data_IF_596218301673
#
_entry.id   IF_596218301673
#
_cell.length_a   1.000
_cell.length_b   1.000
_cell.length_c   1.000
_cell.angle_alpha   90.00
_cell.angle_beta   90.00
_cell.angle_gamma   90.00
#
_symmetry.space_group_name_H-M   'P 1'
#
loop_
_entity.id
_entity.type
_entity.pdbx_description
1 polymer ?
#
# COMPACT_ATOMS: atom_id res chain seq x y z
N UNK A 1 -16.39 36.46 -30.70
CA UNK A 1 -15.45 35.42 -31.74
C UNK A 1 -14.46 36.07 -32.03
N UNK A 2 -13.33 35.39 -32.52
CA UNK A 2 -13.22 33.92 -32.67
C UNK A 2 -11.82 33.07 -32.35
N UNK A 3 -11.84 31.94 -32.07
CA UNK A 3 -10.56 30.85 -31.87
C UNK A 3 -8.87 31.12 -32.49
N UNK A 4 -8.15 30.21 -31.83
CA UNK A 4 -7.58 29.28 -32.74
C UNK A 4 -5.69 29.64 -31.67
N UNK A 5 -6.12 27.95 -30.72
CA UNK A 5 -4.53 27.15 -30.95
C UNK A 5 -3.55 27.59 -31.18
N UNK A 6 -2.83 26.85 -30.39
CA UNK A 6 -1.29 26.13 -30.37
C UNK A 6 -0.24 27.23 -29.78
N UNK A 7 0.54 27.05 -28.67
CA UNK A 7 1.92 26.26 -28.46
C UNK A 7 2.97 27.02 -27.98
N UNK A 8 3.32 26.95 -26.57
CA UNK A 8 4.91 26.85 -26.19
C UNK A 8 4.86 26.33 -25.01
N UNK A 9 5.80 25.14 -24.74
CA UNK A 9 6.22 24.35 -23.22
C UNK A 9 6.97 25.71 -23.03
N UNK A 10 6.69 25.68 -21.32
CA UNK A 10 7.90 25.61 -20.90
C UNK A 10 8.00 24.68 -19.08
N UNK A 11 8.46 23.61 -19.48
CA UNK A 11 8.45 22.88 -18.09
C UNK A 11 9.88 23.32 -17.48
N UNK A 12 9.55 23.89 -16.11
CA UNK A 12 10.55 24.05 -15.22
C UNK A 12 9.59 24.59 -13.81
N UNK A 13 9.61 23.47 -13.23
CA UNK A 13 9.91 23.48 -11.46
C UNK A 13 9.59 21.97 -11.15
N UNK A 14 11.35 21.61 -10.45
CA UNK A 14 11.40 20.36 -10.26
C UNK A 14 11.38 19.92 -8.78
N UNK A 15 10.45 19.10 -9.04
CA UNK A 15 9.90 18.09 -7.91
C UNK A 15 10.67 16.99 -7.53
N UNK A 16 10.65 16.20 -6.28
CA UNK A 16 11.42 15.40 -6.15
C UNK A 16 11.37 14.30 -7.34
N UNK A 17 12.91 13.95 -7.32
CA UNK A 17 13.20 12.88 -8.69
C UNK A 17 12.31 12.65 -9.32
N UNK A 18 13.10 12.43 -10.46
CA UNK A 18 12.40 11.59 -11.62
C UNK A 18 12.80 9.73 -11.37
N UNK A 19 11.70 9.62 -11.29
CA UNK A 19 11.62 7.90 -10.98
C UNK A 19 11.53 7.50 -12.49
N UNK A 20 12.44 6.61 -12.73
CA UNK A 20 13.08 5.81 -13.39
C UNK A 20 12.80 4.45 -13.46
N UNK A 21 11.01 4.40 -13.56
CA UNK A 21 10.57 2.86 -13.49
C UNK A 21 11.21 2.20 -14.68
N UNK A 22 11.97 0.61 -14.14
CA UNK A 22 12.17 -0.28 -15.54
C UNK A 22 10.60 -0.92 -15.69
N UNK A 23 10.41 -1.35 -16.62
CA UNK A 23 9.33 -2.45 -17.00
C UNK A 23 9.78 -4.02 -16.15
N UNK A 24 9.71 -3.92 -15.16
CA UNK A 24 9.52 -5.68 -14.61
C UNK A 24 8.47 -6.32 -14.91
N UNK A 25 8.31 -7.75 -14.82
CA UNK A 25 7.18 -8.35 -15.35
C UNK A 25 6.51 -8.48 -13.52
N UNK A 26 4.91 -7.30 -13.94
CA UNK A 26 4.86 -7.29 -12.54
C UNK A 26 3.35 -8.06 -11.65
N UNK A 27 3.16 -8.62 -10.48
CA UNK A 27 2.32 -8.83 -9.99
C UNK A 27 0.57 -8.25 -10.17
N UNK A 28 0.81 -7.20 -10.93
CA UNK A 28 -0.50 -6.76 -11.68
C UNK A 28 -0.31 -6.66 -13.21
N UNK A 29 -0.62 -8.01 -13.53
CA UNK A 29 -0.80 -8.65 -15.10
C UNK A 29 -2.42 -7.98 -15.43
N UNK A 30 -2.33 -6.47 -15.24
CA UNK A 30 -3.77 -5.67 -16.31
C UNK A 30 -3.58 -5.71 -17.20
N UNK A 31 -3.90 -6.85 -18.75
CA UNK A 31 -3.82 -6.17 -19.86
C UNK A 31 -4.34 -5.56 -19.93
N UNK A 32 -4.36 -4.26 -21.39
CA UNK A 32 -5.25 -3.12 -21.61
C UNK A 32 -6.14 -3.83 -22.18
N UNK A 33 -6.90 -4.12 -22.10
CA UNK A 33 -7.97 -4.56 -23.10
C UNK A 33 -9.08 -3.21 -23.03
N UNK A 34 -9.76 -2.70 -23.99
CA UNK A 34 -10.89 -1.52 -24.08
C UNK A 34 -12.16 -2.00 -23.67
N UNK A 35 -11.96 -3.17 -22.59
CA UNK A 35 -13.39 -3.27 -21.68
C UNK A 35 -12.78 -3.20 -20.13
N UNK A 36 -13.76 -1.94 -19.87
CA UNK A 36 -13.10 -1.71 -18.21
C UNK A 36 -14.06 -3.08 -17.56
N UNK A 37 -13.76 -2.64 -16.27
CA UNK A 37 -14.57 -4.16 -14.94
C UNK A 37 -13.79 -4.95 -14.76
N UNK A 38 -14.09 -6.25 -14.61
CA UNK A 38 -13.41 -7.47 -14.11
C UNK A 38 -13.73 -8.28 -14.64
N UNK A 39 -13.13 -9.18 -15.03
CA UNK A 39 -12.32 -10.44 -15.98
C UNK A 39 -11.55 -11.53 -15.21
N UNK A 40 -12.11 -12.89 -15.40
CA UNK A 40 -11.93 -13.54 -14.62
C UNK A 40 -11.76 -14.61 -15.54
N UNK A 41 -10.53 -15.81 -15.73
CA UNK A 41 -10.15 -16.90 -17.03
C UNK A 41 -11.41 -16.64 -18.45
N UNK A 42 -11.13 -15.25 -19.00
CA UNK A 42 -11.32 -14.88 -20.22
C UNK A 42 -13.03 -13.88 -20.48
N UNK A 43 -13.98 -14.01 -19.26
CA UNK A 43 -15.60 -13.78 -19.13
C UNK A 43 -15.15 -12.46 -18.18
N UNK A 44 -16.06 -11.86 -18.35
CA UNK A 44 -16.23 -10.48 -17.51
C UNK A 44 -17.68 -11.20 -16.55
N UNK A 45 -17.20 -10.39 -15.47
CA UNK A 45 -17.90 -10.63 -14.32
C UNK A 45 -18.85 -9.44 -13.95
N UNK A 46 -20.19 -9.61 -13.91
CA UNK A 46 -20.94 -8.52 -13.47
C UNK A 46 -21.89 -8.68 -11.76
N UNK A 47 -22.70 -7.69 -11.69
CA UNK A 47 -23.32 -7.70 -10.53
C UNK A 47 -24.71 -8.73 -10.90
N UNK A 48 -24.66 -9.33 -12.13
CA UNK A 48 -25.89 -10.23 -12.13
C UNK A 48 -26.35 -11.61 -10.80
N UNK A 49 -27.08 -12.18 -10.52
CA UNK A 49 -27.69 -13.29 -9.83
C UNK A 49 -26.49 -14.68 -10.14
N UNK A 50 -26.07 -14.53 -11.52
CA UNK A 50 -25.40 -15.73 -12.19
C UNK A 50 -24.38 -15.76 -12.13
N UNK A 51 -23.62 -14.60 -12.14
CA UNK A 51 -21.88 -14.09 -11.77
C UNK A 51 -21.97 -14.23 -10.25
N UNK A 52 -22.88 -13.77 -9.90
CA UNK A 52 -22.65 -13.65 -7.71
C UNK A 52 -22.50 -15.34 -7.40
N UNK A 53 -23.41 -16.25 -7.72
CA UNK A 53 -23.52 -17.89 -7.86
C UNK A 53 -22.33 -18.41 -8.10
N UNK A 54 -21.63 -18.08 -9.27
CA UNK A 54 -20.59 -18.63 -10.55
C UNK A 54 -19.53 -18.07 -9.73
N UNK A 55 -18.86 -16.92 -9.53
CA UNK A 55 -17.79 -16.40 -9.33
C UNK A 55 -17.72 -15.48 -7.99
N UNK A 56 -18.53 -13.98 -8.04
CA UNK A 56 -18.87 -12.85 -6.93
C UNK A 56 -18.45 -13.91 -5.73
N UNK A 57 -19.46 -14.44 -5.04
CA UNK A 57 -19.52 -15.53 -3.49
C UNK A 57 -18.14 -15.62 -3.60
N UNK A 58 -17.40 -16.48 -4.06
CA UNK A 58 -16.09 -17.01 -4.20
C UNK A 58 -15.37 -16.39 -3.62
N UNK A 59 -15.51 -14.93 -4.18
CA UNK A 59 -14.36 -14.10 -4.37
C UNK A 59 -14.64 -12.99 -2.93
N UNK A 60 -15.97 -12.83 -2.19
CA UNK A 60 -16.45 -12.06 -0.93
C UNK A 60 -16.50 -12.81 -0.15
N UNK A 61 -17.19 -14.18 -0.09
CA UNK A 61 -17.15 -15.19 1.25
C UNK A 61 -15.61 -15.60 1.87
N UNK A 62 -15.15 -15.45 3.07
CA UNK A 62 -13.66 -16.10 3.32
C UNK A 62 -13.70 -17.36 3.13
N UNK A 63 -13.08 -18.26 3.21
CA UNK A 63 -12.48 -19.58 2.38
C UNK A 63 -13.27 -20.21 3.76
N UNK A 64 -13.06 -20.11 5.09
CA UNK A 64 -13.51 -21.08 6.41
C UNK A 64 -15.10 -20.90 6.37
N UNK A 65 -15.57 -19.85 6.02
CA UNK A 65 -17.08 -19.74 5.62
C UNK A 65 -17.49 -20.70 4.32
N UNK A 66 -16.85 -21.02 3.63
CA UNK A 66 -17.51 -21.68 2.23
C UNK A 66 -17.58 -22.98 2.44
N UNK A 67 -17.58 -23.38 3.49
CA UNK A 67 -18.17 -24.92 4.34
C UNK A 67 -19.89 -24.80 4.63
N UNK A 68 -20.23 -23.96 4.69
CA UNK A 68 -21.25 -23.24 5.38
C UNK A 68 -22.32 -24.06 4.85
N UNK A 69 -23.67 -24.34 5.22
CA UNK A 69 -24.82 -25.10 4.58
C UNK A 69 -25.69 -23.37 3.68
N UNK A 70 -25.08 -22.35 4.33
CA UNK A 70 -25.99 -21.76 3.37
C UNK A 70 -24.82 -21.01 2.50
N UNK A 71 -23.47 -20.84 2.64
CA UNK A 71 -22.44 -21.02 1.49
C UNK A 71 -22.77 -22.08 0.41
N UNK A 72 -23.38 -23.22 0.61
CA UNK A 72 -23.17 -24.46 -0.38
C UNK A 72 -24.63 -24.19 -0.97
N UNK A 73 -25.75 -23.29 -0.36
CA UNK A 73 -26.82 -23.16 -0.98
C UNK A 73 -27.29 -22.30 -2.74
N UNK A 74 -28.26 -21.54 -2.73
CA UNK A 74 -28.41 -21.03 -3.73
C UNK A 74 -28.99 -19.60 -3.49
N UNK A 75 -29.48 -19.25 -1.99
CA UNK A 75 -30.37 -18.04 -1.49
C UNK A 75 -29.10 -17.07 -1.34
N UNK A 76 -29.02 -16.28 -2.17
CA UNK A 76 -28.08 -14.57 -2.62
C UNK A 76 -28.53 -14.04 -0.72
N UNK A 77 -29.48 -13.84 -0.39
CA UNK A 77 -29.57 -12.93 1.01
C UNK A 77 -28.69 -13.92 1.99
N UNK A 78 -28.79 -15.05 2.53
CA UNK A 78 -28.16 -15.91 2.96
C UNK A 78 -26.46 -15.89 3.04
N UNK A 79 -26.04 -16.54 1.60
CA UNK A 79 -24.60 -16.04 1.30
C UNK A 79 -24.26 -14.64 1.69
N UNK A 80 -24.82 -13.33 1.72
CA UNK A 80 -24.22 -11.93 1.56
C UNK A 80 -24.51 -11.75 2.97
N UNK A 81 -24.65 -12.57 3.45
CA UNK A 81 -24.67 -12.58 5.29
C UNK A 81 -23.12 -12.73 5.91
N UNK A 82 -22.57 -13.78 4.72
CA UNK A 82 -21.30 -14.53 5.08
C UNK A 82 -20.08 -13.74 4.68
N UNK A 83 -20.00 -12.78 3.94
CA UNK A 83 -19.52 -11.62 3.17
C UNK A 83 -18.31 -11.26 3.92
N UNK A 84 -17.22 -11.01 3.19
CA UNK A 84 -16.42 -9.43 3.92
C UNK A 84 -16.19 -8.31 3.46
N UNK A 85 -16.87 -7.66 4.16
CA UNK A 85 -16.89 -6.02 3.61
C UNK A 85 -16.25 -5.59 2.59
N UNK A 86 -14.99 -5.92 2.76
CA UNK A 86 -13.88 -5.42 2.00
C UNK A 86 -13.95 -5.92 1.14
N UNK A 87 -13.93 -7.34 1.14
CA UNK A 87 -13.97 -8.13 -0.55
C UNK A 87 -15.09 -7.86 -1.36
N UNK A 88 -16.03 -7.43 -0.37
CA UNK A 88 -17.14 -7.11 -1.41
C UNK A 88 -17.18 -5.46 -2.16
N UNK A 89 -16.36 -4.88 -1.34
CA UNK A 89 -16.33 -3.16 -1.97
C UNK A 89 -15.07 -3.71 -2.86
N UNK A 90 -14.28 -4.51 -2.24
CA UNK A 90 -13.23 -4.65 -3.98
C UNK A 90 -13.67 -5.09 -5.45
N UNK A 91 -14.75 -5.85 -4.93
CA UNK A 91 -15.89 -6.71 -6.29
C UNK A 91 -16.43 -5.68 -6.86
N UNK A 92 -17.63 -5.05 -6.15
CA UNK A 92 -18.01 -4.05 -6.64
C UNK A 92 -17.07 -2.98 -7.44
N UNK A 93 -16.49 -2.38 -6.35
CA UNK A 93 -15.29 -1.18 -7.33
C UNK A 93 -14.33 -2.31 -8.40
N UNK A 94 -14.09 -3.41 -8.85
CA UNK A 94 -13.76 -3.78 -9.71
C UNK A 94 -14.68 -3.81 -10.99
N UNK A 95 -15.99 -4.36 -10.49
CA UNK A 95 -17.24 -5.14 -11.58
C UNK A 95 -17.44 -3.39 -12.33
N UNK A 96 -17.37 -2.26 -11.59
CA UNK A 96 -17.64 -1.09 -11.90
C UNK A 96 -16.61 -0.31 -12.48
N UNK A 97 -15.64 -0.39 -12.59
CA UNK A 97 -14.66 0.20 -13.17
C UNK A 97 -13.89 0.66 -14.34
N UNK A 98 -13.71 1.75 -14.60
CA UNK A 98 -13.54 2.33 -16.24
C UNK A 98 -12.17 1.25 -16.55
N UNK A 99 -11.81 0.83 -15.93
CA UNK A 99 -9.79 0.37 -15.60
C UNK A 99 -10.40 -1.25 -15.83
N UNK A 100 -9.52 -1.90 -16.62
CA UNK A 100 -9.76 -3.48 -16.71
C UNK A 100 -8.81 -3.86 -15.72
N UNK A 101 -9.84 -5.17 -15.35
CA UNK A 101 -9.05 -6.34 -13.78
C UNK A 101 -9.09 -7.36 -14.39
N UNK A 102 -7.72 -7.95 -15.10
CA UNK A 102 -7.82 -9.41 -16.13
C UNK A 102 -7.43 -10.47 -15.25
N UNK A 103 -7.85 -11.47 -14.74
CA UNK A 103 -6.99 -12.31 -14.07
C UNK A 103 -7.52 -13.76 -14.93
N UNK A 104 -6.17 -14.39 -14.72
CA UNK A 104 -5.92 -15.53 -15.54
C UNK A 104 -6.89 -16.62 -14.67
N UNK A 105 -7.19 -16.97 -13.50
CA UNK A 105 -8.39 -17.59 -13.02
C UNK A 105 -9.00 -17.00 -11.76
N UNK A 106 -9.80 -17.70 -10.89
CA UNK A 106 -10.20 -17.25 -9.75
C UNK A 106 -9.46 -17.22 -8.51
N UNK A 107 -7.93 -18.36 -8.55
CA UNK A 107 -7.47 -17.98 -7.53
C UNK A 107 -6.56 -16.74 -7.38
N UNK A 108 -5.91 -16.13 -8.72
CA UNK A 108 -5.23 -14.97 -8.89
C UNK A 108 -5.89 -13.88 -8.43
N UNK A 109 -7.42 -14.16 -8.54
CA UNK A 109 -9.01 -12.73 -8.37
C UNK A 109 -8.25 -12.65 -6.90
N UNK A 110 -8.56 -13.91 -6.23
CA UNK A 110 -8.74 -14.00 -4.49
C UNK A 110 -7.46 -13.79 -3.70
N UNK A 111 -6.49 -13.70 -4.54
CA UNK A 111 -5.45 -13.29 -3.94
C UNK A 111 -5.02 -12.00 -3.45
N UNK A 112 -5.31 -11.71 -5.48
CA UNK A 112 -5.57 -9.88 -5.01
C UNK A 112 -6.47 -8.89 -4.66
N UNK A 113 -7.68 -9.81 -3.78
CA UNK A 113 -8.48 -9.42 -2.96
C UNK A 113 -7.81 -9.27 -1.64
N UNK A 114 -7.23 -10.78 -1.40
CA UNK A 114 -6.32 -10.58 -0.54
C UNK A 114 -5.42 -9.79 0.02
N UNK A 115 -4.69 -9.12 -1.01
CA UNK A 115 -3.63 -9.04 -1.03
C UNK A 115 -4.18 -7.06 -0.38
N UNK A 116 -5.15 -6.97 -1.13
CA UNK A 116 -5.63 -5.47 -1.17
C UNK A 116 -6.17 -5.13 0.34
N UNK A 117 -7.09 -6.12 1.04
CA UNK A 117 -7.25 -6.10 2.08
C UNK A 117 -6.33 -5.98 3.14
N UNK A 118 -5.25 -6.99 2.98
CA UNK A 118 -4.06 -6.97 3.37
C UNK A 118 -3.17 -5.90 3.86
N UNK A 119 -2.86 -5.20 3.06
CA UNK A 119 -2.58 -3.89 2.76
C UNK A 119 -3.36 -2.51 3.50
N UNK A 120 -4.44 -2.68 3.31
CA UNK A 120 -5.29 -1.38 4.07
C UNK A 120 -5.55 -2.31 5.48
N UNK A 121 -5.43 -3.12 5.64
CA UNK A 121 -5.56 -3.85 7.04
C UNK A 121 -4.59 -3.59 8.47
N UNK A 122 -3.28 -3.71 7.20
CA UNK A 122 -1.83 -3.61 7.62
C UNK A 122 -1.39 -1.78 8.14
N UNK A 123 -2.12 -1.08 7.29
CA UNK A 123 -1.65 0.35 7.71
C UNK A 123 -2.56 0.56 8.57
N UNK A 124 -4.15 0.43 8.77
CA UNK A 124 -5.01 0.53 9.75
C UNK A 124 -4.53 -0.06 11.01
N UNK A 125 -3.67 -0.89 11.36
CA UNK A 125 -2.85 -1.98 12.48
C UNK A 125 -1.71 -0.98 12.97
N UNK A 126 -1.14 -0.03 12.06
CA UNK A 126 0.05 0.50 12.06
C UNK A 126 -0.45 2.23 13.42
N UNK A 127 -2.05 2.45 12.63
CA UNK A 127 -2.78 3.59 13.20
C UNK A 127 -3.61 3.66 14.24
N UNK A 128 -3.92 2.12 14.65
CA UNK A 128 -4.76 1.85 16.09
C UNK A 128 -3.35 1.85 17.17
N UNK A 129 -2.41 1.22 17.00
CA UNK A 129 -1.67 0.84 18.23
C UNK A 129 -1.40 -0.61 18.13
N UNK A 130 -1.80 -1.18 17.45
CA UNK A 130 -1.70 -2.54 17.20
C UNK A 130 -0.34 -3.38 16.79
N UNK A 131 -0.15 -1.99 15.57
CA UNK A 131 1.61 -2.57 15.16
C UNK A 131 2.42 -1.41 16.40
N UNK A 132 3.15 -1.13 16.25
CA UNK A 132 3.76 0.37 16.99
C UNK A 132 4.73 1.13 15.93
N UNK A 133 3.55 2.32 15.11
CA UNK A 133 4.23 2.77 14.22
C UNK A 133 3.47 4.26 14.76
N UNK A 134 4.98 4.98 14.30
CA UNK A 134 4.83 6.57 14.03
C UNK A 134 5.82 6.99 13.13
N UNK A 135 5.24 8.25 13.12
CA UNK A 135 6.41 9.18 12.25
C UNK A 135 7.01 9.51 12.80
N UNK A 136 8.56 9.43 11.60
CA UNK A 136 9.88 10.16 13.13
C UNK A 136 9.87 11.23 13.27
N UNK A 137 10.14 11.54 14.16
CA UNK A 137 10.53 13.54 14.47
C UNK A 137 11.73 13.38 15.40
N UNK A 138 12.94 14.22 14.63
CA UNK A 138 14.12 14.70 14.99
C UNK A 138 13.86 15.20 16.10
N UNK A 139 13.04 16.48 16.39
CA UNK A 139 12.47 17.20 17.27
C UNK A 139 12.49 16.60 18.97
N UNK A 140 11.73 15.88 18.53
CA UNK A 140 10.77 14.82 20.31
C UNK A 140 11.81 13.77 20.05
N UNK A 141 13.26 13.71 20.23
CA UNK A 141 13.99 12.52 20.44
C UNK A 141 13.26 11.05 19.92
N UNK A 142 12.73 10.71 19.03
CA UNK A 142 12.21 9.89 18.39
C UNK A 142 12.96 9.52 17.28
N UNK A 143 13.58 7.88 17.88
CA UNK A 143 14.55 7.70 16.92
C UNK A 143 13.62 6.87 15.83
N UNK A 144 14.95 7.09 14.26
CA UNK A 144 14.33 5.76 13.40
C UNK A 144 13.84 4.62 13.98
N UNK A 145 13.22 3.85 13.24
CA UNK A 145 13.27 2.43 13.35
C UNK A 145 12.67 1.28 12.49
N UNK A 146 12.66 0.10 12.75
CA UNK A 146 12.20 -0.85 12.19
C UNK A 146 12.26 -2.63 12.12
N UNK A 147 11.58 -2.87 12.92
CA UNK A 147 11.29 -3.78 13.64
C UNK A 147 12.36 -3.64 15.45
N UNK A 148 13.31 -4.95 15.60
CA UNK A 148 13.72 -5.23 16.11
C UNK A 148 15.48 -4.21 16.33
N UNK A 149 15.26 -3.34 15.23
CA UNK A 149 16.24 -2.27 15.58
C UNK A 149 16.55 -1.36 16.87
N UNK A 150 17.09 -1.67 17.79
CA UNK A 150 17.62 -1.12 18.90
C UNK A 150 18.78 0.00 18.27
N UNK A 151 18.11 1.37 18.15
CA UNK A 151 19.07 2.50 18.10
C UNK A 151 19.69 2.83 19.41
N UNK A 152 20.11 2.21 20.24
CA UNK A 152 20.59 2.89 21.02
C UNK A 152 21.75 4.02 21.03
N UNK A 153 21.63 5.42 21.52
CA UNK A 153 22.73 6.17 21.25
C UNK A 153 24.20 5.91 22.57
N UNK A 154 23.74 5.52 23.00
CA UNK A 154 24.58 5.15 24.32
C UNK A 154 25.32 3.67 24.62
N UNK A 155 24.55 2.40 23.78
CA UNK A 155 25.47 1.66 23.45
C UNK A 155 26.32 1.55 22.50
N UNK A 156 27.95 1.56 23.31
CA UNK A 156 28.95 1.27 22.15
C UNK A 156 29.08 -0.28 22.10
N UNK A 157 28.03 -0.66 21.41
CA UNK A 157 27.84 -1.94 21.24
C UNK A 157 28.40 -2.13 19.53
N UNK A 158 29.45 -3.09 19.31
CA UNK A 158 30.11 -2.89 17.99
C UNK A 158 29.32 -3.98 17.12
N UNK A 159 28.47 -4.58 17.95
CA UNK A 159 27.70 -6.26 17.89
C UNK A 159 26.38 -5.27 16.84
N UNK A 160 26.66 -5.62 15.52
CA UNK A 160 25.87 -5.82 15.13
C UNK A 160 25.33 -6.94 15.38
N UNK A 161 24.43 -6.74 16.45
CA UNK A 161 23.95 -8.23 17.06
C UNK A 161 22.76 -8.88 16.21
N UNK A 162 23.08 -10.62 16.38
CA UNK A 162 22.52 -11.52 15.32
C UNK A 162 21.27 -11.33 15.73
N UNK A 163 20.40 -10.46 15.25
CA UNK A 163 19.23 -10.48 15.16
C UNK A 163 18.64 -9.15 14.26
N UNK A 164 19.16 -7.92 13.75
CA UNK A 164 19.14 -6.51 12.95
C UNK A 164 18.68 -7.42 11.65
N UNK A 165 17.11 -7.74 11.21
CA UNK A 165 16.81 -7.68 9.70
C UNK A 165 17.12 -6.41 9.12
N UNK A 166 17.38 -6.00 9.47
CA UNK A 166 17.19 -4.10 8.58
C UNK A 166 18.03 -3.19 9.14
N UNK A 167 18.83 -2.61 8.42
CA UNK A 167 19.75 -1.29 8.73
C UNK A 167 19.51 0.04 7.96
N UNK A 168 19.33 0.99 9.01
CA UNK A 168 19.11 2.30 8.64
C UNK A 168 20.35 2.78 7.52
N UNK A 169 19.38 3.66 6.56
CA UNK A 169 20.61 4.38 5.27
C UNK A 169 20.58 5.83 5.92
N UNK A 170 22.31 5.85 5.77
CA UNK A 170 22.36 7.28 5.70
C UNK A 170 21.87 8.52 7.21
N UNK A 171 21.75 7.61 8.47
CA UNK A 171 21.19 7.85 9.55
C UNK A 171 22.31 8.85 10.62
N UNK A 172 22.51 10.03 10.79
CA UNK A 172 23.50 10.99 11.30
C UNK A 172 23.80 10.44 12.78
N UNK A 173 25.17 10.47 12.55
CA UNK A 173 26.07 9.86 13.77
C UNK A 173 25.79 10.65 14.60
N UNK A 174 24.89 12.31 14.75
CA UNK A 174 24.97 13.43 15.51
C UNK A 174 24.10 14.24 15.32
N UNK A 175 23.42 14.41 16.39
CA UNK A 175 22.11 15.32 17.11
C UNK A 175 22.08 16.45 16.03
N UNK A 176 23.76 17.22 15.40
CA UNK A 176 23.81 18.28 14.95
C UNK A 176 23.05 18.21 13.40
N UNK A 177 22.92 17.10 12.89
CA UNK A 177 22.44 16.83 11.69
C UNK A 177 21.26 16.91 11.64
N UNK A 178 20.40 16.10 12.56
CA UNK A 178 18.95 16.52 12.50
C UNK A 178 18.27 17.60 12.13
N UNK A 179 19.23 18.84 12.71
CA UNK A 179 18.52 20.09 11.75
C UNK A 179 18.82 20.02 10.35
N UNK A 180 19.31 19.22 9.77
CA UNK A 180 19.05 19.21 7.37
C UNK A 180 17.97 18.63 7.36
N UNK A 181 16.88 19.19 7.11
CA UNK A 181 15.45 18.72 6.88
C UNK A 181 15.94 17.39 5.36
N UNK A 182 17.29 16.78 4.81
CA UNK A 182 17.53 15.90 3.93
C UNK A 182 17.49 14.55 5.01
N UNK A 183 17.75 14.45 6.35
CA UNK A 183 17.93 13.38 7.16
C UNK A 183 16.38 13.19 7.94
N UNK A 184 15.30 13.86 7.10
CA UNK A 184 13.74 14.02 8.15
C UNK A 184 12.88 12.46 7.42
N UNK A 185 14.17 11.82 6.29
CA UNK A 185 13.67 10.91 5.14
C UNK A 185 14.03 9.31 6.34
N UNK A 186 13.41 9.03 7.31
CA UNK A 186 14.23 7.07 7.39
C UNK A 186 13.77 6.30 6.91
N UNK A 187 14.95 5.86 6.37
CA UNK A 187 15.37 4.77 4.91
C UNK A 187 16.11 3.74 5.77
N UNK A 188 15.63 2.72 5.38
CA UNK A 188 15.75 1.46 5.87
C UNK A 188 16.37 0.19 4.47
N UNK A 189 17.34 -0.76 4.83
CA UNK A 189 17.56 -1.59 3.66
C UNK A 189 17.74 -2.90 4.23
N UNK A 190 17.27 -4.21 3.53
CA UNK A 190 17.56 -4.90 4.56
C UNK A 190 18.98 -5.42 4.79
N UNK A 191 19.30 -6.08 5.82
CA UNK A 191 20.61 -6.65 6.17
C UNK A 191 20.78 -8.25 4.92
N UNK A 192 21.98 -7.87 5.02
CA UNK A 192 22.52 -8.99 4.31
C UNK A 192 22.50 -10.27 4.54
N UNK A 193 21.56 -11.49 4.09
CA UNK A 193 21.57 -12.78 4.75
C UNK A 193 20.68 -12.79 5.86
N UNK A 194 19.94 -11.73 6.00
CA UNK A 194 18.73 -11.82 6.91
C UNK A 194 17.20 -11.50 6.13
N UNK A 195 16.36 -12.38 7.40
CA UNK A 195 14.97 -12.84 6.64
C UNK A 195 14.77 -11.34 6.87
N UNK A 196 14.22 -10.12 6.23
CA UNK A 196 13.02 -9.09 6.44
C UNK A 196 11.82 -9.66 6.71
N UNK A 197 11.50 -10.55 6.31
CA UNK A 197 9.87 -10.87 6.12
C UNK A 197 9.77 -11.29 7.93
N UNK A 198 10.45 -11.30 8.78
CA UNK A 198 10.08 -11.57 10.11
C UNK A 198 9.74 -10.50 10.85
N UNK A 199 10.01 -8.99 10.01
CA UNK A 199 9.40 -8.15 10.76
C UNK A 199 7.63 -8.33 10.19
N UNK A 200 7.61 -8.60 9.24
CA UNK A 200 6.09 -8.52 8.69
C UNK A 200 4.95 -9.89 9.38
N UNK A 201 5.61 -10.00 9.72
CA UNK A 201 4.75 -11.74 10.43
C UNK A 201 4.17 -10.95 11.92
N UNK A 202 4.12 -9.61 11.84
CA UNK A 202 3.38 -9.25 12.85
C UNK A 202 3.21 -8.74 14.41
N UNK A 203 4.41 -9.87 15.23
CA UNK A 203 4.74 -9.77 16.38
C UNK A 203 5.57 -8.76 16.81
N UNK A 204 6.35 -8.14 15.94
CA UNK A 204 7.12 -7.20 16.68
C UNK A 204 7.81 -5.96 15.41
N UNK A 205 6.65 -5.15 15.31
CA UNK A 205 6.85 -3.91 14.13
C UNK A 205 7.10 -2.30 14.83
N UNK A 206 7.78 -2.24 15.63
CA UNK A 206 8.06 -0.80 15.65
C UNK A 206 8.41 -0.10 14.44
N UNK A 207 8.25 1.01 14.44
CA UNK A 207 7.99 1.65 12.48
C UNK A 207 8.15 2.88 13.17
N UNK A 208 9.51 3.41 13.11
CA UNK A 208 9.32 5.20 13.58
C UNK A 208 10.16 5.45 11.70
N UNK A 209 9.04 6.04 11.13
CA UNK A 209 9.69 6.87 9.99
C UNK A 209 8.77 7.72 8.90
N UNK A 210 8.81 7.63 7.77
CA UNK A 210 8.03 8.17 6.76
C UNK A 210 6.58 7.76 6.34
N UNK A 211 5.64 8.17 6.08
CA UNK A 211 4.29 7.44 5.63
C UNK A 211 4.81 6.57 3.92
N UNK A 212 5.26 6.82 3.46
CA UNK A 212 5.53 5.64 2.26
C UNK A 212 6.34 4.75 2.58
N UNK A 213 7.54 4.51 3.24
CA UNK A 213 7.79 3.50 3.72
C UNK A 213 6.67 2.44 4.91
N UNK A 214 6.23 3.13 5.75
CA UNK A 214 4.59 2.30 5.97
C UNK A 214 4.37 1.68 5.39
N UNK A 215 4.11 2.48 3.58
CA UNK A 215 2.83 2.11 2.74
C UNK A 215 3.86 0.91 2.37
N UNK A 216 5.00 0.95 2.25
CA UNK A 216 5.88 -0.33 1.52
C UNK A 216 5.52 -1.79 2.55
N UNK A 217 6.27 -1.13 3.65
CA UNK A 217 5.17 -2.39 4.92
C UNK A 217 4.40 -2.71 4.56
N UNK A 218 3.33 -2.10 4.28
CA UNK A 218 2.05 -3.16 4.42
C UNK A 218 1.85 -3.82 2.72
N UNK A 219 2.24 -3.01 1.86
CA UNK A 219 2.36 -3.65 0.39
C UNK A 219 3.13 -5.07 0.73
N UNK A 220 4.61 -4.95 1.02
CA UNK A 220 5.41 -6.49 1.57
C UNK A 220 4.45 -7.55 2.16
N UNK A 221 3.87 -6.77 3.32
CA UNK A 221 3.11 -7.84 3.88
C UNK A 221 1.94 -8.46 3.46
N UNK A 222 1.66 -7.71 2.66
CA UNK A 222 0.19 -8.28 1.72
C UNK A 222 0.47 -8.86 0.73
N UNK A 223 1.87 -8.82 -0.02
CA UNK A 223 2.12 -9.57 -1.46
C UNK A 223 2.54 -11.27 -0.43
N UNK A 224 3.41 -10.86 0.64
CA UNK A 224 3.30 -12.13 1.34
C UNK A 224 2.82 -13.19 2.21
N UNK A 225 1.40 -12.24 2.15
CA UNK A 225 0.16 -13.13 2.85
C UNK A 225 -1.06 -13.68 1.92
N UNK A 226 -0.61 -13.23 0.99
CA UNK A 226 -1.28 -13.78 -0.59
C UNK A 226 -0.08 -14.51 -1.80
N UNK A 227 1.25 -15.01 -1.21
CA UNK A 227 1.71 -15.51 -1.60
C UNK A 227 2.62 -16.82 -0.84
N UNK A 228 3.17 -17.39 -1.16
CA UNK A 228 4.44 -18.45 -0.33
C UNK A 228 5.40 -18.01 -0.43
N UNK A 229 5.92 -17.68 0.87
CA UNK A 229 7.56 -16.94 1.11
C UNK A 229 9.02 -17.33 0.47
N UNK A 230 8.21 -18.73 -0.36
CA UNK A 230 9.77 -18.73 -1.50
C UNK A 230 8.95 -17.95 -2.76
N UNK A 231 7.85 -18.30 -3.46
CA UNK A 231 7.48 -17.20 -4.06
C UNK A 231 7.60 -15.41 -4.17
N UNK A 232 7.50 -15.41 -3.03
CA UNK A 232 8.06 -13.65 -2.55
C UNK A 232 9.23 -13.38 -2.77
N UNK A 233 9.96 -14.29 -2.20
CA UNK A 233 11.61 -14.34 -1.92
C UNK A 233 12.32 -14.42 -4.00
N UNK A 234 11.86 -15.34 -4.66
CA UNK A 234 12.00 -15.04 -5.66
C UNK A 234 11.60 -13.97 -6.59
N UNK A 235 10.54 -13.30 -6.43
CA UNK A 235 10.27 -12.17 -7.25
C UNK A 235 10.77 -10.55 -6.69
N UNK A 236 11.14 -11.09 -5.20
CA UNK A 236 11.39 -10.05 -4.44
C UNK A 236 13.01 -10.39 -3.74
N UNK A 237 14.15 -10.07 -4.24
CA UNK A 237 15.40 -10.48 -3.44
C UNK A 237 15.48 -9.93 -2.11
N UNK A 238 15.02 -10.52 -1.34
CA UNK A 238 15.02 -9.71 0.22
C UNK A 238 16.00 -9.04 0.52
N UNK A 239 17.16 -9.25 0.22
CA UNK A 239 18.60 -8.42 0.19
C UNK A 239 18.72 -7.14 -0.10
N UNK A 240 17.49 -6.89 -1.09
CA UNK A 240 17.29 -6.14 -1.60
C UNK A 240 15.81 -4.88 -1.58
N UNK A 241 15.28 -5.13 -0.52
CA UNK A 241 14.36 -4.42 0.09
C UNK A 241 14.66 -3.68 0.95
N UNK A 242 14.16 -2.25 0.39
CA UNK A 242 14.04 -1.22 1.33
C UNK A 242 12.59 -0.20 1.79
N UNK A 243 12.97 0.33 2.69
CA UNK A 243 11.78 0.98 3.56
C UNK A 243 12.11 2.40 3.43
N UNK A 244 11.62 3.18 3.24
CA UNK A 244 11.68 4.86 3.30
C UNK A 244 11.00 5.28 1.82
N UNK A 245 12.00 6.44 1.68
CA UNK A 245 11.15 7.56 0.73
C UNK A 245 11.25 6.86 -0.53
N UNK A 246 10.73 6.82 -1.33
CA UNK A 246 10.56 6.77 -3.06
C UNK A 246 11.84 7.16 -3.80
N UNK A 247 13.17 6.75 -3.53
CA UNK A 247 14.53 6.93 -4.03
C UNK A 247 14.82 6.50 -4.59
N UNK A 248 14.62 4.96 -4.13
CA UNK A 248 15.45 3.69 -4.48
C UNK A 248 14.99 2.89 -5.39
N UNK A 249 15.75 1.24 -5.79
CA UNK A 249 15.03 0.57 -6.63
C UNK A 249 14.15 -0.62 -5.45
N UNK A 250 13.01 -0.35 -5.30
CA UNK A 250 12.53 -1.63 -4.66
C UNK A 250 11.94 -2.78 -5.61
N UNK A 251 11.81 -3.40 -4.75
CA UNK A 251 11.63 -4.98 -5.66
C UNK A 251 10.29 -5.13 -5.84
N UNK A 252 9.26 -4.49 -5.69
CA UNK A 252 8.17 -4.05 -5.50
C UNK A 252 7.67 -2.88 -6.83
N UNK A 253 6.92 -3.96 -8.00
CA UNK A 253 6.69 -2.93 -9.30
C UNK A 253 5.62 -2.10 -8.82
N UNK A 254 5.73 -0.58 -8.64
CA UNK A 254 4.41 0.44 -8.44
C UNK A 254 4.04 0.49 -9.61
N UNK A 255 2.86 0.80 -10.06
CA UNK A 255 2.44 1.04 -11.20
C UNK A 255 1.27 2.36 -10.46
N UNK A 256 1.92 3.81 -11.26
CA UNK A 256 0.71 4.64 -10.95
C UNK A 256 0.18 5.29 -12.49
N UNK A 257 -1.15 4.96 -12.57
CA UNK A 257 -1.90 5.93 -12.92
C UNK A 257 -2.30 7.21 -13.03
N UNK A 258 -1.90 8.24 -13.59
CA UNK A 258 -1.42 9.87 -13.76
C UNK A 258 -2.60 10.05 -14.08
N UNK A 259 -3.58 9.44 -14.95
CA UNK A 259 -5.02 9.94 -15.16
C UNK A 259 -5.87 8.89 -14.91
N UNK A 260 -5.92 8.43 -13.74
CA UNK A 260 -7.16 7.02 -13.02
C UNK A 260 -7.75 8.39 -12.95
N UNK A 261 -9.35 8.36 -12.76
CA UNK A 261 -10.66 9.46 -12.47
C UNK A 261 -10.67 8.62 -10.89
N UNK A 262 -10.38 9.38 -10.12
CA UNK A 262 -10.37 9.35 -8.48
C UNK A 262 -11.37 8.92 -7.76
N UNK A 263 -12.87 9.93 -8.94
CA UNK A 263 -13.83 9.43 -8.48
C UNK A 263 -14.72 8.33 -8.06
N UNK A 264 -13.83 7.42 -8.30
CA UNK A 264 -14.40 6.16 -8.52
C UNK A 264 -12.96 5.50 -7.95
N UNK A 265 -12.61 5.61 -6.85
CA UNK A 265 -11.03 4.57 -5.91
C UNK A 265 -12.01 3.16 -5.73
N UNK A 266 -11.16 2.39 -5.93
CA UNK A 266 -11.45 0.94 -5.39
C UNK A 266 -10.13 0.44 -4.30
N UNK A 267 -11.12 -0.20 -3.07
CA UNK A 267 -10.23 -0.58 -2.33
C UNK A 267 -8.95 -1.22 -2.41
N UNK A 268 -8.10 -0.45 -1.72
CA UNK A 268 -6.70 -1.02 -1.65
C UNK A 268 -5.81 0.02 -2.29
N UNK A 269 -6.47 0.72 -3.60
CA UNK A 269 -5.64 1.95 -3.90
C UNK A 269 -4.58 2.95 -3.51
N UNK A 270 -3.80 3.03 -3.85
CA UNK A 270 -2.78 3.90 -3.65
C UNK A 270 -3.89 5.19 -3.90
N UNK A 271 -3.12 6.01 -3.13
CA UNK A 271 -3.49 7.34 -3.23
C UNK A 271 -3.22 8.74 -2.08
N UNK A 272 -2.86 9.77 -3.18
CA UNK A 272 -1.95 10.39 -2.60
C UNK A 272 -2.66 11.64 -2.69
N UNK A 273 -2.95 12.39 -1.19
CA UNK A 273 -3.63 13.33 -0.58
C UNK A 273 -2.75 14.41 -0.59
N UNK A 274 -3.05 15.32 -1.51
CA UNK A 274 -1.78 16.66 -1.58
C UNK A 274 -2.61 17.69 -0.83
N UNK A 275 -1.58 18.55 0.04
CA UNK A 275 -2.40 19.82 1.00
C UNK A 275 -2.69 20.64 -0.26
N UNK A 276 -3.00 21.78 0.29
CA UNK A 276 -3.30 23.33 -0.31
C UNK A 276 -2.19 23.65 -0.88
N UNK A 277 -1.83 23.84 -2.54
CA UNK A 277 -0.64 24.48 -3.02
C UNK A 277 -0.28 25.92 -2.30
N UNK A 278 -0.99 26.77 -1.41
CA UNK A 278 0.23 27.70 -0.36
C UNK A 278 0.13 27.19 0.39
N UNK A 279 0.25 25.88 1.32
CA UNK A 279 0.95 25.36 1.85
C UNK A 279 2.51 25.70 2.67
N UNK A 280 3.33 24.90 1.21
CA UNK A 280 4.82 25.64 1.42
C UNK A 280 4.97 26.40 1.68
N UNK A 281 4.15 27.82 0.86
CA UNK A 281 4.41 29.31 1.67
C UNK A 281 4.30 29.63 2.76
N UNK A 282 3.19 29.00 3.28
CA UNK A 282 2.94 29.23 4.96
C UNK A 282 3.09 28.59 5.93
N UNK A 283 3.85 27.16 5.90
CA UNK A 283 4.93 26.35 6.64
C UNK A 283 5.80 25.89 5.58
N UNK A 284 7.06 26.69 4.92
CA UNK A 284 7.99 26.23 3.86
C UNK A 284 8.84 25.14 4.91
N UNK A 285 8.93 24.96 6.35
CA UNK A 285 9.27 24.05 6.55
C UNK A 285 8.40 22.85 7.23
N UNK A 286 7.58 23.19 6.85
CA UNK A 286 6.10 21.93 7.25
C UNK A 286 6.65 20.42 6.66
N UNK A 287 6.07 19.68 7.36
CA UNK A 287 5.95 18.11 6.58
C UNK A 287 4.84 17.61 6.08
N UNK A 288 3.79 18.70 6.20
CA UNK A 288 2.26 18.27 5.91
C UNK A 288 2.11 18.54 4.35
N UNK A 289 3.21 18.03 3.61
CA UNK A 289 2.99 18.30 2.01
C UNK A 289 1.83 17.59 1.30
N UNK A 290 1.44 16.66 2.42
CA UNK A 290 0.59 15.79 1.36
C UNK A 290 0.35 14.47 2.06
N UNK A 291 -0.28 13.30 1.89
CA UNK A 291 -0.39 11.87 2.45
C UNK A 291 -0.57 11.05 1.86
N UNK A 292 0.28 9.97 2.28
CA UNK A 292 0.31 8.43 1.26
C UNK A 292 -0.48 7.29 2.13
N UNK A 293 -1.80 7.22 1.55
CA UNK A 293 -2.74 6.45 2.20
C UNK A 293 -2.94 5.13 1.10
N UNK A 294 -3.87 4.25 2.09
CA UNK A 294 -4.79 3.78 1.04
C UNK A 294 -6.11 3.78 0.99
N UNK A 295 -6.86 4.07 0.05
CA UNK A 295 -8.53 3.90 -0.19
C UNK A 295 -9.13 2.63 0.79
N UNK A 296 -9.60 2.90 1.76
CA UNK A 296 -10.08 2.04 2.68
C UNK A 296 -11.67 1.72 2.70
N UNK A 297 -12.07 2.15 1.70
CA UNK A 297 -13.66 1.85 0.59
C UNK A 297 -14.25 2.88 1.72
N UNK A 298 -16.26 2.69 1.72
CA UNK A 298 -17.00 3.70 1.72
C UNK A 298 -17.77 2.93 3.29
N UNK A 299 -17.95 3.91 4.13
CA UNK A 299 -18.57 3.57 5.09
C UNK A 299 -19.88 3.36 5.05
N UNK A 300 -21.07 3.05 6.08
CA UNK A 300 -22.27 3.02 5.78
C UNK A 300 -22.75 4.48 5.37
N UNK A 301 -22.60 5.26 5.39
CA UNK A 301 -23.08 6.76 5.28
C UNK A 301 -22.79 6.89 3.49
N UNK A 302 -21.80 6.44 2.89
CA UNK A 302 -21.28 6.76 1.53
C UNK A 302 -19.97 7.36 1.89
N UNK A 303 -19.44 7.55 3.04
CA UNK A 303 -18.70 8.28 2.98
C UNK A 303 -16.83 7.68 2.70
N UNK A 304 -15.96 8.27 1.81
CA UNK A 304 -14.95 7.61 1.99
C UNK A 304 -13.93 7.31 2.60
N UNK A 305 -13.44 6.71 2.33
CA UNK A 305 -12.56 6.41 3.57
C UNK A 305 -10.99 6.18 3.28
N UNK A 306 -9.62 6.52 3.87
CA UNK A 306 -8.53 6.12 3.47
C UNK A 306 -7.59 6.35 4.72
N UNK A 307 -6.63 5.43 4.73
CA UNK A 307 -5.57 4.93 5.44
C UNK A 307 -4.07 5.41 5.41
N UNK A 308 -3.58 6.15 6.38
CA UNK A 308 -2.07 6.34 5.96
C UNK A 308 -1.67 6.47 7.65
N UNK A 309 -0.18 6.40 7.30
CA UNK A 309 0.73 6.79 8.66
C UNK A 309 0.25 7.98 9.46
N UNK A 310 -0.40 7.60 10.53
CA UNK A 310 -0.74 9.16 11.52
C UNK A 310 -2.22 9.38 11.15
N UNK A 311 -3.26 8.30 10.29
CA UNK A 311 -3.96 9.10 9.93
C UNK A 311 -4.56 7.63 9.57
N UNK A 312 -5.39 7.35 10.53
CA UNK A 312 -6.46 6.05 10.24
C UNK A 312 -7.68 6.39 9.96
N UNK A 313 -8.16 5.92 8.78
CA UNK A 313 -9.88 5.54 8.79
C UNK A 313 -10.58 6.84 8.55
N UNK A 314 -9.97 8.20 8.22
CA UNK A 314 -10.43 9.08 7.84
C UNK A 314 -11.38 9.52 6.41
N UNK A 315 -11.72 10.55 6.26
CA UNK A 315 -12.68 11.60 5.31
C UNK A 315 -11.35 12.09 4.32
N UNK A 316 -11.72 12.55 3.88
CA UNK A 316 -10.71 13.62 2.69
C UNK A 316 -10.87 14.72 3.85
N UNK A 317 -12.19 15.58 4.22
CA UNK A 317 -12.69 16.38 4.77
C UNK A 317 -11.59 16.19 6.29
#
# INVERSE_FOLDING_TARGET
MPEHFYGRRRRAWLGPAELNFHRGDSIMVGSKTTKGGLTIAGKAVSNSDADYLAVVKFLTVPEEKQDTPAFKGAEIAAIKALENNAFRQIADGMIASSSSYDFGDLAKAKAEFFFRKVAVDTMNRMNTGLNDADYFDPLHDVVPQIGATVLDPVAKDPHWEKGSFWAAIDLPTNRAHLANPKYWYAEFLAAQGADPTMVFDGKELPYRGECAGALQIAVNVAALAAETKAGYAKRNPLDKLLVGVWTGSNTLDFYFELDKDLSSPNYGDYIYIRNDPRYPKLAPDGFWMGLNCFYAGTDKLGVKRYSGLGVSWQSEE
#
